data_IF_646132646463
#
_entry.id   IF_646132646463
#
_cell.length_a   1.000
_cell.length_b   1.000
_cell.length_c   1.000
_cell.angle_alpha   90.00
_cell.angle_beta   90.00
_cell.angle_gamma   90.00
#
_symmetry.space_group_name_H-M   'P 1'
#
loop_
_entity.id
_entity.type
_entity.pdbx_description
1 polymer ?
#
# COMPACT_ATOMS: atom_id res chain seq x y z
N UNK A 1 5.67 22.75 58.17
CA UNK A 1 6.03 23.62 56.47
C UNK A 1 5.08 21.50 56.00
N UNK A 2 4.13 22.38 55.43
CA UNK A 2 3.18 21.06 54.57
C UNK A 2 3.14 21.77 53.18
N UNK A 3 3.98 21.13 52.77
CA UNK A 3 3.96 21.24 51.02
C UNK A 3 2.49 20.57 50.32
N UNK A 4 2.03 21.79 49.54
CA UNK A 4 0.83 21.48 48.78
C UNK A 4 1.18 20.77 47.56
N UNK A 5 0.77 19.31 47.19
CA UNK A 5 0.61 18.60 46.59
C UNK A 5 -0.86 19.05 45.32
N UNK A 6 -0.15 19.85 44.32
CA UNK A 6 -1.28 19.99 42.74
C UNK A 6 -1.63 18.87 42.25
N UNK A 7 -2.35 18.37 42.74
CA UNK A 7 -3.23 17.03 41.85
C UNK A 7 -3.53 17.47 41.06
N UNK A 8 -3.03 17.67 39.91
CA UNK A 8 -3.62 17.97 38.52
C UNK A 8 -4.72 17.03 38.02
N UNK A 9 -6.10 17.05 38.02
CA UNK A 9 -7.17 16.46 37.99
C UNK A 9 -7.63 16.42 36.50
N UNK A 10 -7.08 15.25 36.12
CA UNK A 10 -6.87 14.66 34.74
C UNK A 10 -8.46 14.96 34.26
N UNK A 11 -8.44 16.08 32.93
CA UNK A 11 -9.77 16.25 32.73
C UNK A 11 -10.56 15.67 32.15
N UNK A 12 -10.67 14.27 31.84
CA UNK A 12 -11.24 13.41 32.14
C UNK A 12 -12.78 13.56 32.91
N UNK A 13 -12.31 13.70 34.02
CA UNK A 13 -13.38 13.48 34.80
C UNK A 13 -14.33 15.03 34.97
N UNK A 14 -14.10 15.92 34.20
CA UNK A 14 -14.91 17.33 34.36
C UNK A 14 -15.94 17.25 33.69
N UNK A 15 -16.43 16.56 32.62
CA UNK A 15 -18.18 16.56 31.77
C UNK A 15 -18.04 15.48 31.29
N UNK A 16 -19.27 14.60 30.78
CA UNK A 16 -19.38 13.21 29.79
C UNK A 16 -19.69 13.90 28.60
N UNK A 17 -19.47 15.82 28.39
CA UNK A 17 -20.15 16.40 27.19
C UNK A 17 -19.43 16.94 26.77
N UNK A 18 -17.79 16.71 27.34
CA UNK A 18 -16.14 17.42 26.98
C UNK A 18 -15.72 16.48 25.69
N UNK A 19 -16.41 16.81 24.45
CA UNK A 19 -16.48 16.60 22.78
C UNK A 19 -14.55 16.39 22.63
N UNK A 20 -14.23 15.34 22.60
CA UNK A 20 -12.72 14.83 21.96
C UNK A 20 -12.66 14.38 21.20
N UNK A 21 -11.15 15.29 20.53
CA UNK A 21 -10.94 15.25 19.44
C UNK A 21 -10.67 13.33 18.95
N UNK A 22 -10.32 13.06 20.28
CA UNK A 22 -9.63 11.73 19.95
C UNK A 22 -10.71 10.15 19.65
N UNK A 23 -12.19 11.09 20.75
CA UNK A 23 -12.92 9.72 20.62
C UNK A 23 -13.47 9.94 18.87
N UNK A 24 -13.15 10.81 18.39
CA UNK A 24 -13.96 11.25 17.03
C UNK A 24 -12.94 10.16 16.14
N UNK A 25 -11.99 9.65 16.42
CA UNK A 25 -11.04 9.04 15.86
C UNK A 25 -11.06 7.36 16.02
N UNK A 26 -12.15 7.58 17.30
CA UNK A 26 -12.79 5.78 17.31
C UNK A 26 -13.90 5.82 17.08
N UNK A 27 -14.64 6.90 16.61
CA UNK A 27 -16.19 6.57 16.24
C UNK A 27 -15.95 5.90 14.49
N UNK A 28 -16.20 4.76 14.27
CA UNK A 28 -16.95 3.96 13.29
C UNK A 28 -16.27 4.18 11.80
N UNK A 29 -14.61 4.54 11.47
CA UNK A 29 -14.10 4.19 10.15
C UNK A 29 -14.32 3.06 10.28
N UNK A 30 -14.92 1.89 9.09
CA UNK A 30 -14.66 1.20 8.37
C UNK A 30 -13.11 0.59 7.81
N UNK A 31 -12.41 0.01 8.51
CA UNK A 31 -11.33 -0.41 8.15
C UNK A 31 -11.13 -2.26 7.91
N UNK A 32 -9.90 -2.20 7.04
CA UNK A 32 -9.01 -4.07 6.81
C UNK A 32 -7.65 -3.63 7.60
N UNK A 33 -7.97 -4.89 7.94
CA UNK A 33 -6.31 -5.22 8.91
C UNK A 33 -5.29 -4.84 7.60
N UNK A 34 -4.34 -4.15 8.48
CA UNK A 34 -3.05 -4.12 7.52
C UNK A 34 -1.81 -5.35 7.88
N UNK A 35 -2.72 -6.44 8.39
CA UNK A 35 -1.81 -7.18 8.55
C UNK A 35 -0.15 -7.20 8.82
N UNK A 36 0.20 -5.82 9.77
CA UNK A 36 1.51 -5.41 10.65
C UNK A 36 1.24 -4.67 11.44
N UNK A 37 1.19 -5.92 13.00
CA UNK A 37 0.73 -5.03 14.19
C UNK A 37 1.37 -3.86 14.10
N UNK A 38 2.50 -3.29 13.83
CA UNK A 38 3.72 -2.30 14.27
C UNK A 38 2.75 -0.67 13.86
N UNK A 39 2.17 -1.10 12.30
CA UNK A 39 1.41 -0.52 11.44
C UNK A 39 0.24 -0.20 11.66
N UNK A 40 -0.32 -1.19 12.54
CA UNK A 40 -1.66 -0.87 12.78
C UNK A 40 -2.39 -0.57 13.97
N UNK A 41 -1.14 -0.41 14.86
CA UNK A 41 -0.64 0.45 15.91
C UNK A 41 -1.31 1.58 15.51
N UNK A 42 -0.68 2.36 14.76
CA UNK A 42 -0.24 3.55 14.10
C UNK A 42 -1.81 4.08 13.71
N UNK A 43 -2.64 3.32 13.26
CA UNK A 43 -3.66 3.53 12.35
C UNK A 43 -5.04 4.11 12.83
N UNK A 44 -5.82 4.89 12.88
CA UNK A 44 -7.26 4.45 13.45
C UNK A 44 -7.74 3.38 13.35
N UNK A 45 -8.56 2.48 14.14
CA UNK A 45 -9.12 1.59 14.05
C UNK A 45 -8.20 0.79 13.60
N UNK A 46 -6.98 0.78 13.69
CA UNK A 46 -6.67 -0.29 13.36
C UNK A 46 -5.62 -0.89 11.74
N UNK A 47 -6.23 -0.53 10.98
CA UNK A 47 -6.64 -1.07 10.02
C UNK A 47 -6.51 0.29 8.86
N UNK A 48 -6.23 0.06 7.30
CA UNK A 48 -6.46 0.53 6.28
C UNK A 48 -7.72 1.29 6.39
N UNK A 49 -7.98 2.63 6.21
CA UNK A 49 -9.23 2.97 5.95
C UNK A 49 -10.19 2.20 4.71
N UNK A 50 -11.17 1.86 4.69
CA UNK A 50 -12.26 1.52 3.52
C UNK A 50 -12.80 2.85 2.95
N UNK A 51 -13.34 3.12 1.78
CA UNK A 51 -14.17 4.52 1.37
C UNK A 51 -13.54 5.91 1.54
N UNK A 52 -12.11 5.45 1.51
CA UNK A 52 -11.47 6.74 1.54
C UNK A 52 -9.90 6.94 0.57
N UNK A 53 -9.56 7.65 0.50
CA UNK A 53 -8.17 7.86 -0.52
C UNK A 53 -6.68 7.91 0.62
N UNK A 54 -6.14 6.92 0.45
CA UNK A 54 -5.11 6.28 1.11
C UNK A 54 -3.42 6.73 0.08
N UNK A 55 -3.01 7.59 0.14
CA UNK A 55 -1.77 8.79 -0.41
C UNK A 55 -0.52 7.80 -0.01
N UNK A 56 -0.10 7.13 -0.75
CA UNK A 56 1.39 6.29 -0.68
C UNK A 56 2.61 6.87 -1.44
N UNK A 57 3.16 7.11 -0.94
CA UNK A 57 4.61 8.24 -1.70
C UNK A 57 5.52 7.06 -1.39
N UNK A 58 5.69 6.90 -2.82
CA UNK A 58 7.15 5.66 -3.07
C UNK A 58 8.36 6.89 -3.19
N UNK A 59 9.32 6.54 -2.57
CA UNK A 59 10.74 6.83 -3.30
C UNK A 59 10.96 6.55 -4.55
N UNK A 60 10.85 5.61 -4.99
CA UNK A 60 10.53 4.94 -6.21
C UNK A 60 9.54 3.64 -6.33
N UNK A 61 9.31 3.13 -7.10
CA UNK A 61 8.35 1.77 -7.61
C UNK A 61 9.16 0.58 -6.84
N UNK A 62 8.56 -0.19 -6.56
CA UNK A 62 8.87 -2.05 -6.65
C UNK A 62 10.34 -1.95 -5.13
N UNK A 63 9.65 -1.22 -4.10
CA UNK A 63 10.33 -0.86 -2.56
C UNK A 63 9.47 -2.00 -1.85
N UNK A 64 8.50 -2.32 -2.06
CA UNK A 64 8.11 -3.58 -1.50
C UNK A 64 6.40 -2.90 -0.73
N UNK A 65 6.23 -1.85 -1.68
CA UNK A 65 4.99 -1.32 -1.82
C UNK A 65 3.77 -2.45 -1.58
N UNK A 66 3.79 -3.54 -2.89
CA UNK A 66 3.09 -4.35 -2.99
C UNK A 66 2.51 -5.51 -1.56
N UNK A 67 4.01 -5.72 -1.22
CA UNK A 67 4.11 -6.28 0.03
C UNK A 67 3.97 -6.04 1.06
N UNK A 68 3.92 -4.94 1.79
CA UNK A 68 2.86 -3.84 2.51
C UNK A 68 1.95 -4.16 2.17
N UNK A 69 1.03 -4.35 1.05
CA UNK A 69 -0.47 -4.42 1.32
C UNK A 69 -1.04 -5.52 1.07
N UNK A 70 0.06 -6.57 0.87
CA UNK A 70 -0.11 -7.71 0.84
C UNK A 70 -1.47 -8.26 1.72
N UNK A 71 -1.37 -8.22 3.12
CA UNK A 71 -2.68 -8.74 4.07
C UNK A 71 -3.97 -8.41 3.60
N UNK A 72 -4.05 -6.81 3.41
CA UNK A 72 -5.53 -6.38 2.97
C UNK A 72 -5.98 -6.65 1.57
N UNK A 73 -5.07 -6.71 0.42
CA UNK A 73 -5.14 -7.37 -1.06
C UNK A 73 -5.86 -8.77 -0.43
N UNK A 74 -5.22 -9.56 -0.32
CA UNK A 74 -5.63 -10.89 0.00
C UNK A 74 -6.88 -11.03 0.59
N UNK A 75 -7.03 -10.20 1.87
CA UNK A 75 -8.47 -9.76 2.29
C UNK A 75 -9.42 -9.67 1.83
N UNK A 76 -9.44 -8.79 0.42
CA UNK A 76 -10.53 -8.22 -0.48
C UNK A 76 -10.13 -9.14 -1.50
N UNK A 77 -9.51 -9.98 -1.15
CA UNK A 77 -9.21 -10.51 -3.24
C UNK A 77 -10.28 -11.83 -3.75
N UNK A 78 -11.81 -11.84 -2.55
CA UNK A 78 -13.00 -12.61 -3.25
C UNK A 78 -13.33 -11.59 -4.08
N UNK A 79 -13.21 -10.86 -4.11
CA UNK A 79 -13.48 -9.36 -5.15
C UNK A 79 -12.20 -8.92 -6.33
N UNK A 80 -12.92 -8.80 -7.19
CA UNK A 80 -12.09 -7.82 -8.22
C UNK A 80 -10.97 -7.05 -7.85
N UNK A 81 -10.14 -6.80 -7.80
CA UNK A 81 -8.49 -6.02 -7.74
C UNK A 81 -8.06 -5.72 -8.73
N UNK A 82 -8.01 -4.48 -8.78
CA UNK A 82 -7.81 -3.24 -9.92
C UNK A 82 -6.33 -2.85 -9.73
N UNK A 83 -5.57 -2.95 -10.80
CA UNK A 83 -4.37 -2.06 -10.87
C UNK A 83 -4.34 -1.39 -12.04
N UNK A 84 -4.17 0.08 -11.79
CA UNK A 84 -4.22 1.32 -12.87
C UNK A 84 -3.13 1.83 -12.98
N UNK A 85 -2.45 1.91 -14.15
CA UNK A 85 -0.92 2.54 -14.48
C UNK A 85 0.08 2.02 -14.13
N UNK A 86 0.15 0.74 -13.19
CA UNK A 86 1.25 0.21 -12.84
C UNK A 86 2.62 0.58 -13.92
N UNK A 87 3.66 0.63 -12.89
CA UNK A 87 4.96 1.19 -13.41
C UNK A 87 5.25 -0.13 -14.29
N UNK A 88 5.26 -1.53 -14.21
CA UNK A 88 5.29 -2.73 -14.91
C UNK A 88 4.58 -3.24 -15.00
N UNK A 89 4.21 -4.38 -16.06
CA UNK A 89 3.29 -5.25 -16.34
C UNK A 89 3.10 -6.27 -15.20
N UNK A 90 1.98 -6.53 -14.51
CA UNK A 90 1.80 -7.01 -13.28
C UNK A 90 2.53 -8.52 -13.42
N UNK A 91 2.84 -9.29 -12.91
CA UNK A 91 3.08 -10.77 -13.05
C UNK A 91 2.20 -11.80 -12.21
N UNK A 92 1.60 -12.89 -12.89
CA UNK A 92 0.61 -13.61 -12.28
C UNK A 92 0.99 -14.47 -11.42
N UNK A 93 1.96 -14.48 -11.93
CA UNK A 93 2.69 -15.80 -9.90
C UNK A 93 2.93 -14.84 -8.65
N UNK A 94 3.98 -13.27 -9.49
CA UNK A 94 3.55 -12.85 -8.42
C UNK A 94 2.31 -12.50 -7.33
N UNK A 95 1.49 -11.93 -8.71
CA UNK A 95 0.45 -11.58 -7.18
C UNK A 95 -0.59 -12.93 -6.73
N UNK A 96 -0.58 -13.83 -7.25
CA UNK A 96 -0.93 -15.42 -6.50
C UNK A 96 -0.23 -15.41 -5.24
N UNK A 97 1.15 -15.47 -5.47
CA UNK A 97 1.89 -15.36 -3.86
C UNK A 97 1.33 -13.88 -3.16
N UNK A 98 1.04 -12.94 -3.61
CA UNK A 98 0.41 -11.97 -2.35
C UNK A 98 -0.74 -12.36 -2.41
N UNK A 99 -1.42 -13.73 -2.58
CA UNK A 99 -3.25 -14.10 -2.40
C UNK A 99 -4.32 -13.77 -3.17
N UNK A 100 -3.62 -13.21 -4.46
CA UNK A 100 -4.90 -12.57 -5.56
C UNK A 100 -4.58 -13.65 -6.74
N UNK A 101 -5.48 -13.98 -6.54
CA UNK A 101 -6.06 -15.06 -7.69
C UNK A 101 -5.65 -14.59 -8.96
N UNK A 102 -5.17 -14.22 -10.31
CA UNK A 102 -4.83 -13.77 -11.44
C UNK A 102 -6.19 -13.65 -12.19
N UNK A 103 -7.15 -14.77 -11.87
CA UNK A 103 -8.66 -14.51 -12.65
C UNK A 103 -9.08 -13.13 -11.60
N UNK A 104 -8.70 -12.63 -10.93
CA UNK A 104 -9.84 -11.64 -10.29
C UNK A 104 -8.89 -10.15 -10.11
N UNK A 105 -7.48 -10.14 -11.28
CA UNK A 105 -6.97 -9.28 -11.52
C UNK A 105 -7.37 -8.06 -12.54
N UNK A 106 -7.78 -7.10 -12.80
CA UNK A 106 -8.04 -6.03 -13.55
C UNK A 106 -6.95 -5.28 -13.86
N UNK A 107 -6.48 -5.59 -14.96
CA UNK A 107 -5.16 -4.19 -15.27
C UNK A 107 -5.65 -3.68 -16.32
N UNK A 108 -5.61 -2.60 -15.72
CA UNK A 108 -5.65 -0.74 -16.85
C UNK A 108 -4.81 0.15 -16.61
N UNK A 109 -4.71 0.32 -18.16
CA UNK A 109 -3.74 1.59 -18.59
C UNK A 109 -4.41 2.33 -19.84
N UNK A 110 -3.80 3.66 -19.71
CA UNK A 110 -4.74 4.64 -20.43
C UNK A 110 -2.72 5.85 -20.95
N UNK A 111 -3.36 6.13 -22.53
CA UNK A 111 -2.02 6.84 -22.51
C UNK A 111 -2.18 8.70 -21.69
N UNK A 112 -3.71 8.62 -21.85
CA UNK A 112 -3.99 10.10 -20.88
C UNK A 112 -4.30 10.50 -19.52
N UNK A 113 -3.55 10.65 -19.11
CA UNK A 113 -3.54 11.14 -17.31
C UNK A 113 -4.99 11.38 -17.10
N UNK A 114 -5.90 12.20 -17.64
CA UNK A 114 -7.12 12.55 -17.83
C UNK A 114 -8.36 10.93 -18.10
N UNK A 115 -7.59 10.22 -18.94
CA UNK A 115 -8.54 9.19 -18.64
C UNK A 115 -8.56 8.33 -17.60
N UNK A 116 -6.83 8.25 -16.91
CA UNK A 116 -6.29 7.10 -16.01
C UNK A 116 -7.49 7.69 -14.60
N UNK A 117 -7.63 8.73 -14.74
CA UNK A 117 -8.17 9.75 -13.22
C UNK A 117 -9.86 9.84 -13.61
N UNK A 118 -10.47 9.30 -14.80
CA UNK A 118 -11.78 9.33 -14.83
C UNK A 118 -12.04 7.67 -14.99
N UNK A 119 -10.98 6.74 -15.47
CA UNK A 119 -11.43 5.39 -14.61
C UNK A 119 -11.18 5.13 -13.50
N UNK A 120 -10.07 6.15 -12.70
CA UNK A 120 -10.56 5.51 -11.20
C UNK A 120 -11.42 5.79 -10.51
N UNK A 121 -12.23 7.11 -11.06
CA UNK A 121 -13.01 7.43 -10.40
C UNK A 121 -14.74 6.46 -11.11
N UNK A 122 -14.62 5.74 -11.91
CA UNK A 122 -15.43 4.74 -12.47
C UNK A 122 -15.23 3.58 -11.74
N UNK A 123 -14.34 3.54 -11.69
CA UNK A 123 -14.33 2.20 -10.41
C UNK A 123 -14.45 2.02 -9.63
N UNK A 124 -14.25 3.04 -8.86
CA UNK A 124 -14.31 3.79 -7.25
C UNK A 124 -15.63 3.44 -6.83
N UNK A 125 -16.84 4.43 -8.61
CA UNK A 125 -18.30 5.14 -7.95
C UNK A 125 -19.18 3.61 -8.35
N UNK A 126 -18.12 2.72 -9.01
CA UNK A 126 -18.61 1.03 -9.18
C UNK A 126 -18.98 0.53 -7.70
N UNK A 127 -18.62 0.54 -6.81
CA UNK A 127 -18.09 -0.16 -5.82
C UNK A 127 -17.82 -1.60 -5.86
N UNK A 128 -17.40 -2.23 -6.94
CA UNK A 128 -18.22 -3.40 -7.51
C UNK A 128 -16.36 -4.01 -6.86
N UNK A 129 -15.07 -3.34 -7.26
CA UNK A 129 -14.25 -4.26 -6.35
C UNK A 129 -13.21 -4.09 -4.72
N UNK A 130 -12.74 -5.08 -4.81
CA UNK A 130 -12.48 -5.25 -2.91
C UNK A 130 -11.13 -4.08 -3.15
N UNK A 131 -10.04 -3.46 -4.18
CA UNK A 131 -9.46 -2.83 -4.24
C UNK A 131 -9.00 -2.07 -5.46
N UNK A 132 -8.11 -0.80 -5.25
CA UNK A 132 -7.87 -0.38 -6.27
C UNK A 132 -6.89 0.51 -6.04
N UNK A 133 -5.51 -0.14 -6.66
CA UNK A 133 -4.34 0.55 -6.81
C UNK A 133 -3.66 1.46 -8.28
N UNK A 134 -3.90 2.60 -7.97
CA UNK A 134 -3.54 3.65 -8.44
C UNK A 134 -2.18 4.31 -8.94
N UNK A 135 -0.78 3.59 -9.82
CA UNK A 135 0.04 4.46 -9.68
C UNK A 135 -0.13 5.74 -10.44
N UNK A 136 0.11 7.21 -10.20
CA UNK A 136 -0.07 8.55 -11.43
C UNK A 136 0.90 9.21 -10.14
N UNK A 137 1.69 9.60 -11.18
CA UNK A 137 3.01 10.74 -10.65
C UNK A 137 2.32 12.34 -10.71
N UNK A 138 1.20 12.82 -11.44
CA UNK A 138 0.66 14.13 -10.69
C UNK A 138 -1.01 14.16 -10.94
N UNK A 139 -1.09 14.36 -10.12
CA UNK A 139 -3.15 15.22 -9.97
C UNK A 139 -3.11 16.03 -9.49
N UNK A 140 -4.01 17.07 -10.10
CA UNK A 140 -4.57 18.36 -9.45
C UNK A 140 -5.41 17.83 -8.13
N UNK A 141 -5.69 19.19 -7.04
CA UNK A 141 -6.30 18.71 -6.15
C UNK A 141 -7.96 18.74 -6.49
N UNK A 142 -8.19 19.25 -7.32
CA UNK A 142 -9.47 19.29 -7.48
C UNK A 142 -10.08 17.84 -7.78
N UNK A 143 -9.36 16.90 -8.84
CA UNK A 143 -9.09 15.53 -9.04
C UNK A 143 -8.91 14.68 -8.05
N UNK A 144 -7.86 14.96 -6.97
CA UNK A 144 -7.59 13.71 -5.81
C UNK A 144 -9.49 14.23 -5.23
N UNK A 145 -9.77 15.50 -5.18
CA UNK A 145 -10.87 15.74 -4.09
C UNK A 145 -11.84 15.19 -4.74
N UNK A 146 -12.00 14.67 -6.34
CA UNK A 146 -12.96 13.72 -7.20
C UNK A 146 -12.85 12.73 -6.41
N UNK A 147 -12.23 11.91 -6.54
CA UNK A 147 -11.19 10.63 -6.50
C UNK A 147 -11.59 10.06 -5.28
N UNK A 148 -11.22 11.33 -4.05
CA UNK A 148 -11.97 10.99 -2.42
C UNK A 148 -13.08 10.57 -2.38
N UNK A 149 -13.97 12.13 -2.72
CA UNK A 149 -15.36 11.61 -3.02
C UNK A 149 -15.83 10.78 -3.74
N UNK A 150 -15.13 9.78 -4.30
CA UNK A 150 -16.32 9.08 -5.13
C UNK A 150 -15.42 7.40 -4.41
N UNK A 151 -14.56 7.52 -3.78
CA UNK A 151 -13.71 6.16 -3.02
C UNK A 151 -15.37 6.66 -1.81
N UNK A 152 -15.41 7.30 -0.78
CA UNK A 152 -16.61 7.43 -0.21
C UNK A 152 -17.85 6.60 -0.44
N UNK A 153 -18.56 6.35 -1.80
CA UNK A 153 -19.36 6.39 -2.39
C UNK A 153 -19.19 4.34 -2.00
N UNK A 154 -18.44 3.87 -1.49
CA UNK A 154 -18.51 2.34 -1.52
C UNK A 154 -17.11 2.11 -0.22
N UNK A 155 -16.86 0.88 -0.16
CA UNK A 155 -16.02 0.11 0.36
C UNK A 155 -14.55 -0.37 0.18
N UNK A 156 -14.05 0.05 -1.54
CA UNK A 156 -13.16 -0.16 -1.80
C UNK A 156 -11.97 0.09 -1.19
N UNK A 157 -10.88 -0.19 -1.25
CA UNK A 157 -9.66 0.03 -1.17
C UNK A 157 -8.80 0.78 -1.88
N UNK A 158 -8.92 1.86 -1.32
CA UNK A 158 -8.02 2.74 -2.09
C UNK A 158 -6.97 2.99 -2.03
N UNK A 159 -6.00 2.93 -2.93
CA UNK A 159 -4.43 3.60 -2.69
C UNK A 159 -3.97 4.13 -3.57
N UNK A 160 -3.70 5.46 -3.67
CA UNK A 160 -2.73 5.50 -4.96
C UNK A 160 -1.11 6.09 -4.09
N UNK A 161 -0.59 5.61 -5.11
CA UNK A 161 0.67 5.37 -5.31
C UNK A 161 0.92 6.81 -6.52
N UNK A 162 2.05 7.40 -5.88
CA UNK A 162 2.56 8.73 -6.39
C UNK A 162 4.29 8.87 -5.70
N UNK A 163 5.02 9.36 -6.62
CA UNK A 163 6.18 9.86 -5.58
C UNK A 163 6.63 10.79 -4.85
N UNK A 164 7.19 10.58 -3.62
CA UNK A 164 7.62 11.01 -2.83
C UNK A 164 7.91 12.96 -3.35
N UNK A 165 8.27 13.34 -4.17
CA UNK A 165 8.32 14.60 -4.53
C UNK A 165 6.76 15.45 -4.25
N UNK A 166 6.04 14.79 -4.26
CA UNK A 166 4.79 14.74 -3.89
C UNK A 166 3.94 15.32 -2.80
N UNK A 167 4.95 14.70 -1.62
CA UNK A 167 4.75 15.12 -0.33
C UNK A 167 4.44 16.04 -0.18
N UNK A 168 4.93 17.65 -0.66
CA UNK A 168 4.36 19.07 -0.65
C UNK A 168 2.98 19.55 -1.09
N UNK A 169 2.19 18.32 -2.02
CA UNK A 169 1.25 18.41 -2.48
C UNK A 169 -0.10 18.79 -1.66
N UNK A 170 -1.20 19.53 -1.48
CA UNK A 170 -2.07 19.84 -0.57
C UNK A 170 -3.04 18.57 -1.57
N UNK A 171 -3.24 17.29 -0.25
CA UNK A 171 -4.41 16.28 -0.87
C UNK A 171 -5.09 15.92 -0.08
N UNK A 172 -6.36 15.69 -0.18
CA UNK A 172 -7.57 15.14 0.88
C UNK A 172 -7.85 14.23 1.85
N UNK A 173 -6.60 13.27 1.25
CA UNK A 173 -6.04 12.26 1.96
C UNK A 173 -6.31 12.33 3.20
N UNK A 174 -7.26 11.52 3.92
CA UNK A 174 -6.99 11.35 5.30
C UNK A 174 -5.55 10.70 5.95
N UNK A 175 -5.50 9.77 5.26
CA UNK A 175 -3.97 9.06 5.54
C UNK A 175 -2.78 9.18 4.25
N UNK A 176 -1.64 9.79 4.42
CA UNK A 176 -0.73 10.20 3.67
C UNK A 176 0.71 9.47 4.24
N UNK A 177 1.36 8.30 3.90
CA UNK A 177 2.72 7.54 3.97
C UNK A 177 3.19 7.95 3.33
N UNK A 178 4.82 8.36 3.69
CA UNK A 178 6.00 8.49 2.74
C UNK A 178 6.15 7.05 2.84
N UNK A 179 6.87 6.05 2.18
CA UNK A 179 7.47 4.67 1.80
C UNK A 179 9.00 5.20 1.49
N UNK A 180 10.10 4.72 2.46
CA UNK A 180 11.42 4.41 1.84
C UNK A 180 11.98 3.04 1.84
N UNK A 181 12.89 2.40 0.87
CA UNK A 181 13.48 1.46 1.31
C UNK A 181 14.51 1.26 2.03
N UNK A 182 14.52 0.26 3.17
CA UNK A 182 15.58 -0.22 3.91
C UNK A 182 16.24 -1.66 4.17
N UNK A 183 17.27 -1.41 4.35
CA UNK A 183 17.50 -3.25 4.76
C UNK A 183 16.29 -4.24 5.46
N UNK A 184 15.98 -4.79 4.94
CA UNK A 184 15.14 -6.11 5.67
C UNK A 184 13.52 -5.68 5.68
N UNK A 185 13.26 -4.29 5.16
CA UNK A 185 12.05 -3.40 5.37
C UNK A 185 11.49 -2.41 4.55
N UNK A 186 10.61 -1.86 5.12
CA UNK A 186 10.17 -0.09 4.76
C UNK A 186 10.36 0.37 5.88
N UNK A 187 10.99 1.81 5.50
CA UNK A 187 10.63 3.15 6.63
C UNK A 187 9.46 3.72 6.18
N UNK A 188 8.68 4.15 7.13
CA UNK A 188 7.38 4.39 7.13
C UNK A 188 7.19 6.07 7.53
N UNK A 189 7.34 6.90 6.97
CA UNK A 189 6.70 8.27 7.83
C UNK A 189 5.48 8.91 7.57
N UNK A 190 4.96 9.26 8.49
CA UNK A 190 3.26 9.57 8.51
C UNK A 190 3.45 11.13 8.59
N UNK A 191 3.12 11.62 7.02
CA UNK A 191 2.94 13.01 6.87
C UNK A 191 1.59 13.30 7.12
N UNK A 192 0.32 12.41 6.70
CA UNK A 192 -0.76 12.79 7.53
C UNK A 192 -1.44 11.73 7.92
N UNK A 193 -2.32 11.78 9.37
CA UNK A 193 -2.83 10.86 9.61
C UNK A 193 -4.07 11.47 10.78
N UNK A 194 -5.39 10.72 10.91
CA UNK A 194 -6.21 11.51 12.09
C UNK A 194 -5.72 10.51 13.22
N UNK A 195 -5.55 11.35 14.61
CA UNK A 195 -5.24 11.21 15.62
C UNK A 195 -3.86 12.11 16.10
N UNK A 196 -2.83 11.82 17.31
CA UNK A 196 -2.01 12.26 17.71
C UNK A 196 -0.80 12.42 16.83
N UNK A 197 -0.21 13.55 17.21
CA UNK A 197 1.00 13.56 16.41
C UNK A 197 2.56 12.92 16.50
N UNK A 198 2.82 12.91 15.30
CA UNK A 198 3.61 11.11 15.41
C UNK A 198 5.09 12.04 13.96
N UNK A 199 6.21 12.41 14.42
CA UNK A 199 7.01 12.79 13.64
C UNK A 199 8.08 11.88 13.31
N UNK A 200 8.10 10.50 14.17
CA UNK A 200 9.18 9.68 14.03
C UNK A 200 8.25 8.40 13.17
N UNK A 201 9.52 8.50 11.72
CA UNK A 201 9.06 7.08 11.12
C UNK A 201 8.91 5.52 11.82
N UNK A 202 8.32 4.98 11.22
CA UNK A 202 8.02 3.62 11.81
C UNK A 202 9.07 2.64 10.48
N UNK A 203 9.67 1.84 11.46
CA UNK A 203 10.51 1.06 10.64
C UNK A 203 9.39 -0.16 10.21
N UNK A 204 9.39 -0.62 9.09
CA UNK A 204 8.59 -2.36 9.33
C UNK A 204 9.31 -3.73 8.46
N UNK A 205 9.69 -4.33 9.15
CA UNK A 205 10.54 -5.67 8.41
C UNK A 205 9.16 -5.93 7.61
N UNK A 206 9.04 -5.87 6.19
CA UNK A 206 8.56 -6.75 5.39
C UNK A 206 9.64 -8.15 4.97
N UNK A 207 9.15 -9.17 5.28
CA UNK A 207 9.52 -10.23 5.40
C UNK A 207 9.26 -10.83 3.89
N UNK A 208 10.35 -11.49 3.15
CA UNK A 208 9.94 -12.16 2.26
C UNK A 208 10.07 -13.44 2.08
N UNK A 209 8.96 -14.05 1.97
CA UNK A 209 8.63 -15.22 2.06
C UNK A 209 8.89 -15.74 0.76
N UNK A 210 8.88 -15.25 -0.60
CA UNK A 210 9.34 -15.52 -1.43
C UNK A 210 10.89 -15.97 -1.41
N UNK A 211 11.14 -15.63 -0.41
CA UNK A 211 12.99 -16.01 -0.95
C UNK A 211 13.44 -17.51 0.16
N UNK A 212 12.56 -17.78 0.81
CA UNK A 212 11.98 -18.95 1.30
C UNK A 212 12.12 -20.23 0.51
N UNK A 213 11.31 -19.96 -0.36
CA UNK A 213 11.61 -20.96 -1.51
C UNK A 213 12.82 -21.51 -2.25
N UNK A 214 14.27 -20.66 -2.44
CA UNK A 214 15.48 -21.03 -2.47
C UNK A 214 15.67 -22.63 -1.88
N UNK A 215 15.45 -23.92 -1.73
CA UNK A 215 16.17 -24.70 -2.06
C UNK A 215 17.78 -24.03 -2.15
N UNK A 216 18.86 -24.72 -1.94
CA UNK A 216 19.90 -24.03 -2.65
C UNK A 216 20.14 -25.29 -3.93
N UNK A 217 19.74 -24.59 -5.33
CA UNK A 217 19.96 -25.29 -6.52
C UNK A 217 21.90 -25.17 -6.60
N UNK A 218 21.82 -26.14 -5.64
CA UNK A 218 23.13 -26.90 -5.97
C UNK A 218 23.60 -27.40 -7.85
N UNK A 219 23.32 -26.39 -8.25
CA UNK A 219 23.41 -27.42 -9.70
C UNK A 219 24.95 -27.54 -9.94
N UNK A 220 25.49 -28.61 -9.99
CA UNK A 220 26.68 -29.37 -10.49
C UNK A 220 26.45 -29.01 -11.43
N UNK A 221 27.45 -27.90 -12.14
CA UNK A 221 28.39 -27.58 -13.47
C UNK A 221 28.10 -28.96 -14.41
N UNK A 222 26.99 -29.12 -15.94
CA UNK A 222 27.14 -30.11 -16.30
C UNK A 222 28.75 -30.09 -16.70
N UNK A 223 29.02 -31.27 -16.79
CA UNK A 223 30.61 -31.63 -17.17
C UNK A 223 30.76 -31.22 -18.56
N UNK A 224 32.00 -30.58 -19.04
CA UNK A 224 32.11 -30.23 -20.56
C UNK A 224 32.09 -31.27 -21.24
N UNK A 225 31.22 -31.32 -22.34
CA UNK A 225 31.00 -32.01 -23.46
C UNK A 225 32.41 -32.39 -24.22
N UNK A 226 32.78 -33.89 -24.41
CA UNK A 226 34.04 -34.16 -24.66
C UNK A 226 33.98 -33.64 -26.25
N UNK A 227 34.42 -33.06 -27.21
CA UNK A 227 34.55 -33.00 -28.42
C UNK A 227 34.60 -33.97 -29.16
N UNK A 228 33.33 -34.33 -29.90
CA UNK A 228 33.61 -35.27 -30.90
C UNK A 228 33.99 -34.49 -32.19
N UNK A 229 35.36 -35.32 -32.37
CA UNK A 229 36.03 -34.48 -33.95
C UNK A 229 35.75 -35.32 -34.52
N UNK A 230 35.08 -33.85 -35.92
CA UNK A 230 34.72 -35.14 -37.30
C UNK A 230 36.00 -35.36 -38.37
N UNK A 231 35.83 -36.67 -38.73
CA UNK A 231 36.90 -36.66 -39.54
C UNK A 231 36.94 -36.77 -40.66
N UNK A 232 37.55 -35.15 -41.77
CA UNK A 232 37.36 -34.92 -43.08
C UNK A 232 38.05 -36.00 -43.84
N UNK A 233 37.07 -36.94 -44.65
CA UNK A 233 37.22 -37.81 -45.73
C UNK A 233 37.77 -36.95 -47.16
N UNK A 234 38.78 -37.11 -47.25
CA UNK A 234 39.18 -36.49 -48.51
C UNK A 234 38.83 -37.30 -49.87
N UNK A 235 38.04 -36.90 -50.82
CA UNK A 235 37.63 -38.14 -51.77
C UNK A 235 38.76 -37.47 -53.17
N UNK A 236 39.48 -38.57 -53.41
CA UNK A 236 40.29 -38.22 -54.59
C UNK A 236 39.69 -38.65 -56.21
#
# INVERSE_FOLDING_TARGET
MNSSDSTSVAPESLHPSLWRASQLARSGTRCIDTGHAALSAQLPGGGWPTGSLVDLLLQQPGIGEMRLLRPALAEVAARRVVLLQPPHPPQALALAALGVAPAQLIWLRSERSADALWAAEQVLRSGSCGALLFWQGHARSDSLRRLHLAAQAGETLFFLMRPLAAAQDASPAPLRLALRPQPGGLEVAFLKRRGPQRDAPLFLPLTSHLLRRHAPLDRTAPAPATARGLQSTLVH
#
